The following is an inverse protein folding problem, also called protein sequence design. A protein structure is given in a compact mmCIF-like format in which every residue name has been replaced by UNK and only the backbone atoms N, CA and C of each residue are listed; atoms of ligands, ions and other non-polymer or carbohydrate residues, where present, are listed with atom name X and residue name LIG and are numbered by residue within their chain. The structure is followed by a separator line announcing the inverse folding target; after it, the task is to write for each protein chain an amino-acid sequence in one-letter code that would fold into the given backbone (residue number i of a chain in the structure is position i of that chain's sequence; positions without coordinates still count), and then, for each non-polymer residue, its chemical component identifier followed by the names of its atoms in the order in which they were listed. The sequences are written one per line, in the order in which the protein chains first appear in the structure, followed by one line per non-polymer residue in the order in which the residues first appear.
data_IF_911031714931
#
_entry.id   IF_911031714931
#
_cell.length_a   1.000
_cell.length_b   1.000
_cell.length_c   1.000
_cell.angle_alpha   90.00
_cell.angle_beta   90.00
_cell.angle_gamma   90.00
#
_symmetry.space_group_name_H-M   'P 1'
#
loop_
_entity.id
_entity.type
_entity.pdbx_description
1 polymer ?
#
# COMPACT_ATOMS: atom_id res chain seq x y z
N UNK A 1 -61.15 -22.76 -9.34
CA UNK A 1 -60.56 -23.64 -10.05
C UNK A 1 -59.47 -23.14 -9.97
N UNK A 2 -58.44 -23.13 -9.26
CA UNK A 2 -56.59 -22.82 -9.97
C UNK A 2 -55.86 -23.75 -10.57
N UNK A 3 -55.78 -22.75 -11.88
CA UNK A 3 -54.72 -23.57 -12.94
C UNK A 3 -53.67 -23.59 -12.68
N UNK A 4 -52.83 -25.16 -12.50
CA UNK A 4 -51.37 -25.40 -12.42
C UNK A 4 -50.93 -25.41 -13.30
N UNK A 5 -50.36 -24.02 -14.29
CA UNK A 5 -49.70 -23.87 -15.41
C UNK A 5 -47.96 -24.40 -14.83
N UNK A 6 -48.08 -25.45 -15.08
CA UNK A 6 -46.64 -26.38 -15.28
C UNK A 6 -45.51 -25.65 -15.93
N UNK A 7 -44.54 -24.88 -15.01
CA UNK A 7 -43.58 -24.39 -15.77
C UNK A 7 -43.01 -25.18 -17.49
N UNK A 8 -42.71 -24.30 -18.49
CA UNK A 8 -42.07 -25.40 -19.87
C UNK A 8 -40.38 -25.80 -18.79
N UNK A 9 -40.35 -27.10 -19.36
CA UNK A 9 -38.84 -27.91 -19.64
C UNK A 9 -37.69 -26.55 -19.79
N UNK A 10 -37.86 -25.57 -20.91
CA UNK A 10 -36.62 -24.86 -21.06
C UNK A 10 -36.30 -23.36 -19.79
N UNK A 11 -37.93 -23.04 -19.43
CA UNK A 11 -37.28 -21.98 -18.56
C UNK A 11 -37.18 -22.85 -17.36
N UNK A 12 -37.50 -24.03 -16.45
CA UNK A 12 -36.60 -24.85 -15.25
C UNK A 12 -34.83 -24.43 -15.76
N UNK A 13 -34.37 -24.68 -16.80
CA UNK A 13 -32.99 -24.81 -17.51
C UNK A 13 -32.49 -23.15 -17.03
N UNK A 14 -32.93 -22.57 -17.46
CA UNK A 14 -32.23 -21.16 -18.03
C UNK A 14 -32.27 -20.79 -16.02
N UNK A 15 -33.55 -21.13 -15.58
CA UNK A 15 -33.22 -20.51 -14.08
C UNK A 15 -32.47 -21.43 -13.19
N UNK A 16 -32.46 -22.72 -13.56
CA UNK A 16 -30.86 -23.28 -13.03
C UNK A 16 -29.60 -22.82 -13.08
N UNK A 17 -29.30 -22.44 -14.51
CA UNK A 17 -28.24 -21.68 -15.05
C UNK A 17 -27.84 -20.61 -14.11
N UNK A 18 -29.29 -19.77 -14.17
CA UNK A 18 -28.69 -18.22 -13.84
C UNK A 18 -29.06 -18.54 -12.35
N UNK A 19 -29.55 -19.44 -11.12
CA UNK A 19 -28.94 -19.69 -10.21
C UNK A 19 -28.21 -20.17 -9.87
N UNK A 20 -26.92 -20.95 -10.89
CA UNK A 20 -25.87 -21.19 -10.46
C UNK A 20 -24.65 -20.07 -10.67
N UNK A 21 -25.12 -19.22 -12.01
CA UNK A 21 -24.34 -18.17 -12.02
C UNK A 21 -24.14 -17.42 -10.83
N UNK A 22 -25.88 -16.85 -10.10
CA UNK A 22 -25.84 -15.92 -9.07
C UNK A 22 -24.85 -16.48 -7.80
N UNK A 23 -24.77 -17.58 -7.71
CA UNK A 23 -24.01 -18.58 -6.53
C UNK A 23 -22.83 -18.41 -6.68
N UNK A 24 -21.97 -18.65 -8.03
CA UNK A 24 -20.54 -17.81 -7.96
C UNK A 24 -20.06 -17.00 -7.88
N UNK A 25 -20.84 -16.23 -8.29
CA UNK A 25 -20.53 -14.56 -8.00
C UNK A 25 -20.66 -14.01 -6.20
N UNK A 26 -21.14 -15.08 -5.65
CA UNK A 26 -21.48 -14.50 -3.93
C UNK A 26 -19.75 -15.27 -3.21
N UNK A 27 -19.24 -15.98 -4.13
CA UNK A 27 -18.74 -16.88 -3.28
C UNK A 27 -16.83 -16.17 -3.36
N UNK A 28 -17.35 -15.81 -3.85
CA UNK A 28 -15.80 -14.69 -4.08
C UNK A 28 -15.38 -13.54 -3.63
N UNK A 29 -15.12 -13.80 -1.96
CA UNK A 29 -14.04 -13.63 -0.94
C UNK A 29 -14.11 -13.90 0.30
N UNK A 30 -13.26 -15.28 0.22
CA UNK A 30 -13.14 -16.18 1.22
C UNK A 30 -12.36 -15.04 2.29
N UNK A 31 -12.36 -14.78 3.16
CA UNK A 31 -11.94 -14.15 4.04
C UNK A 31 -10.33 -14.43 4.20
N UNK A 32 -9.52 -13.63 3.35
CA UNK A 32 -8.20 -14.54 4.08
C UNK A 32 -7.89 -13.32 5.00
N UNK A 33 -7.84 -13.86 6.17
CA UNK A 33 -7.11 -13.38 7.38
C UNK A 33 -6.06 -12.51 7.28
N UNK A 34 -5.67 -11.72 6.76
CA UNK A 34 -4.87 -10.34 6.41
C UNK A 34 -3.97 -10.77 7.20
N UNK A 35 -2.79 -11.32 7.36
CA UNK A 35 -2.11 -11.15 8.03
C UNK A 35 -1.23 -9.96 8.42
N UNK A 36 -1.46 -9.30 9.67
CA UNK A 36 -0.98 -8.10 10.42
C UNK A 36 0.94 -7.96 9.50
N UNK A 37 1.25 -6.74 8.50
CA UNK A 37 2.17 -6.62 8.49
C UNK A 37 2.81 -6.49 9.57
N UNK A 38 4.93 -6.76 9.37
CA UNK A 38 5.53 -6.68 10.12
C UNK A 38 5.68 -5.33 9.69
N UNK A 39 6.22 -4.50 10.70
CA UNK A 39 6.57 -3.07 10.58
C UNK A 39 7.96 -2.93 10.97
N UNK A 40 8.59 -2.83 9.87
CA UNK A 40 10.27 -2.22 10.51
C UNK A 40 10.73 -0.93 10.38
N UNK A 41 10.68 0.24 11.17
CA UNK A 41 10.84 1.49 11.77
C UNK A 41 12.75 1.39 11.50
N UNK A 42 13.51 2.01 10.25
CA UNK A 42 14.33 2.37 10.34
C UNK A 42 14.59 3.49 10.48
N UNK A 43 15.18 4.59 11.44
CA UNK A 43 15.72 5.47 11.73
C UNK A 43 17.02 6.04 11.73
N UNK A 44 17.91 7.02 10.90
CA UNK A 44 19.03 7.51 11.05
C UNK A 44 19.05 9.03 11.68
N UNK A 45 20.68 8.59 12.47
CA UNK A 45 20.36 10.08 12.64
C UNK A 45 21.45 10.69 11.85
N UNK A 46 20.77 12.66 11.88
CA UNK A 46 21.43 13.14 11.05
C UNK A 46 21.12 13.26 9.68
N UNK A 47 20.55 12.21 9.35
CA UNK A 47 20.38 11.81 7.55
C UNK A 47 19.61 12.32 7.32
N UNK A 48 19.88 13.91 6.30
CA UNK A 48 19.81 14.88 5.45
C UNK A 48 19.10 13.97 4.16
N UNK A 49 18.37 14.56 3.56
CA UNK A 49 17.79 14.57 2.15
C UNK A 49 19.02 14.22 0.94
N UNK A 50 20.36 13.52 1.46
CA UNK A 50 20.78 12.76 0.91
C UNK A 50 20.86 11.25 0.85
N UNK A 51 20.81 11.10 -0.34
CA UNK A 51 20.83 9.51 -0.78
C UNK A 51 21.12 9.43 -2.40
N UNK A 52 21.58 8.97 -2.82
CA UNK A 52 21.59 8.31 -4.49
C UNK A 52 20.08 8.28 -4.54
N UNK A 53 19.44 7.70 -4.37
CA UNK A 53 18.13 7.55 -4.82
C UNK A 53 17.23 8.90 -5.19
N UNK A 54 17.70 10.10 -4.83
CA UNK A 54 17.35 11.60 -4.95
C UNK A 54 17.76 11.67 -5.85
N UNK A 55 19.13 11.49 -6.23
CA UNK A 55 19.73 12.24 -7.81
C UNK A 55 18.80 12.31 -9.05
N UNK A 56 18.25 11.75 -9.53
CA UNK A 56 17.08 11.63 -10.57
C UNK A 56 16.19 13.15 -10.39
N UNK A 57 15.77 12.78 -8.98
CA UNK A 57 14.76 13.86 -9.07
C UNK A 57 15.40 15.53 -9.03
N UNK A 58 16.50 15.41 -8.68
CA UNK A 58 16.95 16.46 -8.11
C UNK A 58 17.87 17.57 -9.35
N UNK A 59 18.11 16.71 -10.63
CA UNK A 59 18.77 16.97 -11.72
C UNK A 59 19.98 16.37 -11.31
N UNK A 60 20.77 16.93 -12.10
CA UNK A 60 22.63 17.08 -12.37
C UNK A 60 22.88 18.20 -11.86
N UNK A 61 24.42 17.71 -11.27
CA UNK A 61 25.17 18.77 -10.30
C UNK A 61 24.78 18.72 -8.87
N UNK A 62 24.19 17.70 -8.21
CA UNK A 62 23.71 17.60 -7.05
C UNK A 62 24.87 16.82 -6.26
N UNK A 63 24.88 17.02 -4.91
CA UNK A 63 25.24 15.89 -3.66
C UNK A 63 24.47 14.94 -4.11
N UNK A 64 23.75 14.33 -4.69
CA UNK A 64 23.14 13.30 -4.68
C UNK A 64 23.49 12.34 -5.54
N UNK A 65 24.56 12.88 -6.67
CA UNK A 65 24.76 12.06 -7.98
C UNK A 65 26.34 11.52 -7.34
N UNK A 66 26.72 11.95 -6.00
CA UNK A 66 28.52 11.59 -6.05
C UNK A 66 27.79 10.27 -4.52
N UNK A 67 26.82 10.50 -4.31
CA UNK A 67 26.63 9.46 -3.30
C UNK A 67 25.81 8.19 -3.60
N UNK A 68 26.20 6.96 -2.81
CA UNK A 68 26.45 5.66 -3.41
C UNK A 68 25.65 4.54 -2.15
N UNK A 69 24.11 4.63 -2.08
CA UNK A 69 23.41 3.82 -1.28
C UNK A 69 22.57 3.18 -1.99
N UNK A 70 22.96 1.77 -2.64
CA UNK A 70 22.20 0.63 -3.82
C UNK A 70 21.37 0.37 -2.52
N UNK A 71 21.55 -0.08 -1.40
CA UNK A 71 20.78 -0.66 -0.66
C UNK A 71 19.00 0.26 -0.29
N UNK A 72 19.29 1.06 -0.09
CA UNK A 72 18.18 2.54 0.00
C UNK A 72 17.67 2.36 -1.28
N UNK A 73 18.50 2.50 -2.11
CA UNK A 73 17.87 2.79 -3.38
C UNK A 73 16.91 1.78 -4.12
N UNK A 74 17.53 0.57 -3.48
CA UNK A 74 16.59 -1.07 -3.68
C UNK A 74 15.19 -0.59 -3.12
N UNK A 75 15.21 -0.40 -1.67
CA UNK A 75 13.87 0.04 -0.65
C UNK A 75 13.20 1.37 -1.36
N UNK A 76 13.28 2.04 -1.82
CA UNK A 76 12.83 3.13 -2.42
C UNK A 76 12.39 3.00 -3.64
N UNK A 77 13.03 2.49 -4.87
CA UNK A 77 12.85 1.37 -6.14
C UNK A 77 11.45 0.71 -6.09
N UNK A 78 11.22 -0.39 -4.78
CA UNK A 78 10.31 -1.27 -4.48
C UNK A 78 9.08 -0.87 -3.80
N UNK A 79 9.30 0.65 -3.49
CA UNK A 79 8.34 1.15 -2.80
C UNK A 79 8.10 2.72 -3.09
N UNK A 80 8.10 3.50 -2.08
CA UNK A 80 7.68 5.32 -2.11
C UNK A 80 9.17 6.21 -1.66
N UNK A 81 9.45 7.08 -2.29
CA UNK A 81 10.26 8.17 -2.39
C UNK A 81 9.17 9.23 -1.75
N UNK A 82 9.66 9.95 -0.55
CA UNK A 82 8.94 11.18 -0.41
C UNK A 82 9.99 12.07 -0.70
N UNK A 83 9.98 12.41 -1.64
CA UNK A 83 10.81 13.91 -2.14
C UNK A 83 10.49 15.18 -1.28
N UNK A 84 9.43 15.28 -0.48
CA UNK A 84 8.82 16.44 0.15
C UNK A 84 8.88 15.84 1.77
N UNK A 85 9.73 15.38 2.48
CA UNK A 85 9.73 14.69 3.99
C UNK A 85 10.64 15.85 4.78
N UNK A 86 9.67 16.56 5.87
CA UNK A 86 9.92 17.02 7.08
C UNK A 86 9.65 16.99 8.43
N UNK A 87 10.83 16.89 9.27
CA UNK A 87 10.88 17.21 10.27
C UNK A 87 10.70 18.27 11.29
N UNK A 88 9.49 18.10 12.35
CA UNK A 88 8.68 19.08 13.26
C UNK A 88 9.52 19.97 14.12
N UNK A 89 11.42 19.33 14.54
CA UNK A 89 12.18 20.13 14.54
C UNK A 89 13.55 19.56 14.47
N UNK A 90 14.39 20.61 13.72
CA UNK A 90 16.02 20.35 13.33
C UNK A 90 16.93 19.89 14.50
N UNK A 91 16.24 18.79 15.23
CA UNK A 91 17.61 18.36 17.03
C UNK A 91 16.72 16.83 17.52
N UNK A 92 18.05 15.99 17.28
CA UNK A 92 17.88 14.80 18.05
C UNK A 92 16.65 14.12 19.13
N UNK A 93 16.66 15.31 20.25
CA UNK A 93 15.55 14.35 21.36
C UNK A 93 13.96 15.16 21.37
N UNK A 94 13.84 16.91 20.23
CA UNK A 94 12.52 16.95 19.67
C UNK A 94 12.01 16.02 18.62
N UNK A 95 12.87 16.01 17.73
CA UNK A 95 12.21 15.29 16.66
C UNK A 95 11.73 13.77 16.61
N UNK A 96 13.04 12.92 17.71
CA UNK A 96 12.08 12.14 17.95
C UNK A 96 10.80 11.69 19.24
N UNK A 97 10.93 13.16 19.74
CA UNK A 97 10.21 12.90 20.62
C UNK A 97 8.30 12.81 19.92
N UNK A 98 8.54 13.82 18.97
CA UNK A 98 7.45 14.05 18.08
C UNK A 98 6.95 12.95 17.15
N UNK A 99 8.45 12.25 17.07
CA UNK A 99 7.96 10.81 16.04
C UNK A 99 7.34 9.88 16.68
N UNK A 100 7.81 9.81 17.82
CA UNK A 100 7.09 8.41 18.83
C UNK A 100 5.93 9.11 19.48
N UNK A 101 5.33 10.21 19.76
CA UNK A 101 4.07 10.51 20.74
C UNK A 101 3.26 10.79 19.45
N UNK A 102 3.39 11.12 18.34
CA UNK A 102 3.31 11.72 16.94
C UNK A 102 2.29 13.46 17.61
N UNK A 103 2.81 13.86 18.28
CA UNK A 103 2.47 15.50 18.87
C UNK A 103 3.59 16.43 18.33
N UNK A 104 3.17 17.71 17.94
CA UNK A 104 4.31 18.32 18.51
C UNK A 104 5.27 19.06 19.25
N UNK A 105 6.51 19.25 19.23
CA UNK A 105 7.32 19.36 20.13
C UNK A 105 7.42 20.96 20.16
#
# INVERSE_FOLDING_TARGET
MLNHHKPSLRVLHVASVLSVLLICCVSGDAAESRKRPNILFAFADDWGRYASAYADADGPGTMNDVIHTPHFDRVAGEGVLFKNAFVTAPSCTPCRSSLLSGQYF
#
